data_IF_540459429712
#
_entry.id   IF_540459429712
#
_cell.length_a   1.000
_cell.length_b   1.000
_cell.length_c   1.000
_cell.angle_alpha   90.00
_cell.angle_beta   90.00
_cell.angle_gamma   90.00
#
_symmetry.space_group_name_H-M   'P 1'
#
loop_
_entity.id
_entity.type
_entity.pdbx_description
1 polymer ?
#
# COMPACT_ATOMS: atom_id res chain seq x y z
N UNK A 1 -54.84 28.22 -47.41
CA UNK A 1 -55.01 29.58 -48.00
C UNK A 1 -54.61 30.35 -46.54
N UNK A 2 -54.15 31.55 -46.92
CA UNK A 2 -53.25 32.29 -46.03
C UNK A 2 -54.24 33.16 -44.59
N UNK A 3 -53.58 32.90 -43.43
CA UNK A 3 -53.75 33.80 -42.27
C UNK A 3 -52.28 33.93 -41.69
N UNK A 4 -51.76 35.40 -41.90
CA UNK A 4 -50.61 35.56 -40.94
C UNK A 4 -50.73 36.84 -40.15
N UNK A 5 -50.93 36.27 -39.32
CA UNK A 5 -50.91 37.73 -37.97
C UNK A 5 -49.91 38.31 -37.36
N UNK A 6 -49.29 39.39 -37.68
CA UNK A 6 -48.02 39.69 -37.39
C UNK A 6 -48.51 40.07 -35.73
N UNK A 7 -48.12 39.43 -34.47
CA UNK A 7 -47.74 40.06 -33.30
C UNK A 7 -46.25 40.18 -32.89
N UNK A 8 -46.26 41.68 -31.98
CA UNK A 8 -44.62 42.17 -32.18
C UNK A 8 -44.73 41.90 -30.59
N UNK A 9 -43.13 42.05 -30.17
CA UNK A 9 -42.30 42.69 -28.55
C UNK A 9 -42.06 41.09 -28.01
N UNK A 10 -40.88 41.36 -28.28
CA UNK A 10 -40.24 41.47 -27.50
C UNK A 10 -39.91 41.16 -26.16
N UNK A 11 -39.34 40.25 -25.20
CA UNK A 11 -38.85 40.65 -23.59
C UNK A 11 -37.67 39.16 -23.42
N UNK A 12 -36.78 39.89 -23.18
CA UNK A 12 -35.18 39.02 -23.43
C UNK A 12 -35.49 37.91 -21.97
N UNK A 13 -34.66 36.93 -22.49
CA UNK A 13 -33.72 35.98 -20.98
C UNK A 13 -32.61 36.06 -21.98
N UNK A 14 -31.73 36.51 -21.49
CA UNK A 14 -30.64 36.16 -21.24
C UNK A 14 -30.57 34.79 -20.47
N UNK A 15 -30.00 33.78 -20.52
CA UNK A 15 -29.22 32.71 -20.73
C UNK A 15 -28.42 32.69 -20.24
N UNK A 16 -27.84 33.37 -18.38
CA UNK A 16 -26.17 33.20 -18.40
C UNK A 16 -25.79 31.49 -18.23
N UNK A 17 -24.94 31.53 -19.51
CA UNK A 17 -24.17 29.98 -19.73
C UNK A 17 -23.52 29.97 -18.28
N UNK A 18 -24.43 28.85 -17.21
CA UNK A 18 -23.58 28.35 -16.31
C UNK A 18 -22.74 27.22 -16.87
N UNK A 19 -21.63 27.52 -17.26
CA UNK A 19 -20.39 26.52 -17.59
C UNK A 19 -20.17 25.99 -16.39
N UNK A 20 -20.70 24.75 -15.98
CA UNK A 20 -20.58 23.34 -15.13
C UNK A 20 -19.22 23.53 -15.16
N UNK A 21 -18.14 24.37 -15.06
CA UNK A 21 -16.91 23.48 -14.68
C UNK A 21 -16.78 22.28 -13.45
N UNK A 22 -17.30 20.91 -14.09
CA UNK A 22 -16.60 20.06 -13.09
C UNK A 22 -14.99 20.17 -12.78
N UNK A 23 -14.82 20.57 -11.53
CA UNK A 23 -13.53 20.29 -10.64
C UNK A 23 -14.00 18.57 -10.73
N UNK A 24 -13.00 18.34 -11.72
CA UNK A 24 -12.39 16.58 -11.21
C UNK A 24 -11.29 16.99 -10.35
N UNK A 25 -11.99 16.98 -9.11
CA UNK A 25 -11.03 16.56 -7.97
C UNK A 25 -10.13 14.99 -8.16
N UNK A 26 -9.61 14.87 -9.22
CA UNK A 26 -8.74 13.70 -9.66
C UNK A 26 -8.71 13.16 -7.60
N UNK A 27 -9.20 12.35 -7.60
CA UNK A 27 -8.75 11.61 -5.83
C UNK A 27 -6.98 11.02 -6.65
N UNK A 28 -5.71 11.90 -6.57
CA UNK A 28 -4.79 10.89 -6.74
C UNK A 28 -5.80 9.77 -6.21
N UNK A 29 -5.52 8.66 -6.89
CA UNK A 29 -5.27 7.43 -6.61
C UNK A 29 -4.00 7.23 -6.36
N UNK A 30 -3.74 6.61 -4.63
CA UNK A 30 -2.27 6.18 -4.47
C UNK A 30 -2.04 5.11 -6.08
N UNK A 31 -1.30 5.72 -6.64
CA UNK A 31 -0.52 4.56 -7.33
C UNK A 31 -0.76 3.24 -7.00
N UNK A 32 -1.37 2.41 -7.06
CA UNK A 32 -1.52 0.95 -7.11
C UNK A 32 -0.79 0.30 -7.58
N UNK A 33 0.34 0.53 -8.17
CA UNK A 33 1.88 0.32 -8.97
C UNK A 33 2.98 1.08 -7.91
N UNK A 34 4.07 -0.59 -7.59
CA UNK A 34 5.50 -0.68 -7.26
C UNK A 34 5.34 -0.64 -6.10
N UNK A 35 4.44 -1.26 -5.01
CA UNK A 35 4.93 -1.65 -3.51
C UNK A 35 4.78 -2.49 -3.57
N UNK A 36 5.78 -3.64 -4.12
CA UNK A 36 5.17 -4.92 -4.28
C UNK A 36 6.79 -5.75 -3.73
N UNK A 37 7.31 -4.78 -3.25
CA UNK A 37 8.57 -5.00 -2.55
C UNK A 37 8.77 -5.32 -0.86
N UNK A 38 7.69 -4.49 -0.24
CA UNK A 38 7.12 -3.83 1.23
C UNK A 38 5.88 -5.27 1.53
N UNK A 39 6.60 -6.11 2.66
CA UNK A 39 5.71 -6.91 3.25
C UNK A 39 6.80 -7.64 3.68
N UNK A 40 6.01 -8.82 3.60
CA UNK A 40 6.51 -10.10 4.92
C UNK A 40 6.91 -11.27 4.00
N UNK A 41 7.51 -11.88 3.66
CA UNK A 41 8.59 -13.19 2.96
C UNK A 41 8.82 -14.05 3.86
N UNK A 42 8.30 -15.02 3.53
CA UNK A 42 9.19 -16.52 4.34
C UNK A 42 9.51 -17.20 3.69
N UNK A 43 10.66 -17.91 3.90
CA UNK A 43 11.53 -18.66 3.28
C UNK A 43 11.22 -20.04 3.68
N UNK A 44 11.41 -20.80 2.52
CA UNK A 44 11.12 -22.46 2.62
C UNK A 44 11.59 -23.17 4.17
N UNK A 45 12.27 -22.46 4.92
CA UNK A 45 12.79 -23.14 6.08
C UNK A 45 12.17 -22.22 7.81
N UNK A 46 10.99 -21.29 7.28
CA UNK A 46 10.85 -20.99 8.51
C UNK A 46 11.40 -19.54 9.02
N UNK A 47 12.55 -19.07 8.48
CA UNK A 47 12.75 -17.68 8.62
C UNK A 47 11.98 -16.68 8.06
N UNK A 48 11.53 -15.34 8.09
CA UNK A 48 10.85 -14.55 7.66
C UNK A 48 11.81 -13.32 7.70
N UNK A 49 11.66 -12.78 6.74
CA UNK A 49 12.33 -11.13 6.45
C UNK A 49 11.10 -10.31 6.05
N UNK A 50 11.03 -9.09 6.88
CA UNK A 50 10.14 -7.91 6.80
C UNK A 50 10.81 -7.15 5.70
N UNK A 51 10.25 -6.27 4.91
CA UNK A 51 10.92 -5.32 4.20
C UNK A 51 9.97 -3.87 4.09
N UNK A 52 10.21 -2.95 4.60
CA UNK A 52 9.71 -1.80 4.42
C UNK A 52 9.92 -0.29 3.68
N UNK A 53 9.60 -0.05 2.98
CA UNK A 53 10.21 1.75 2.90
C UNK A 53 11.10 2.78 3.51
N UNK A 54 12.12 2.46 3.10
CA UNK A 54 12.80 3.21 4.21
C UNK A 54 12.81 4.93 3.88
N UNK A 55 13.66 5.68 3.60
CA UNK A 55 14.02 7.19 3.40
C UNK A 55 14.87 7.20 2.07
N UNK A 56 14.97 8.01 1.65
CA UNK A 56 15.84 8.42 0.46
C UNK A 56 15.28 7.09 -0.71
N UNK A 57 14.32 6.61 -0.73
CA UNK A 57 14.11 5.16 -1.79
C UNK A 57 15.03 4.07 -1.92
N UNK A 58 15.51 3.83 -0.35
CA UNK A 58 15.52 2.80 0.25
C UNK A 58 14.69 1.96 0.98
N UNK A 59 14.73 0.66 1.47
CA UNK A 59 14.11 -0.19 1.94
C UNK A 59 14.64 -0.75 2.96
N UNK A 60 14.16 -1.10 4.18
CA UNK A 60 14.45 -0.85 5.76
C UNK A 60 14.43 -2.78 5.43
N UNK A 61 15.40 -3.96 6.05
CA UNK A 61 15.04 -5.06 6.04
C UNK A 61 14.86 -5.79 7.36
N UNK A 62 14.50 -6.92 8.22
CA UNK A 62 15.02 -7.13 9.59
C UNK A 62 14.26 -8.42 9.57
N UNK A 63 15.33 -9.47 10.10
CA UNK A 63 14.69 -10.54 10.36
C UNK A 63 14.50 -10.77 12.21
N UNK A 64 13.60 -12.27 12.34
CA UNK A 64 13.54 -12.46 13.71
C UNK A 64 14.57 -12.39 15.21
N UNK A 65 15.93 -13.06 13.94
CA UNK A 65 17.20 -12.62 14.89
C UNK A 65 17.92 -11.70 15.31
N UNK A 66 16.76 -10.34 15.06
CA UNK A 66 17.33 -9.17 15.11
C UNK A 66 18.37 -8.74 14.04
N UNK A 67 18.70 -9.30 13.34
CA UNK A 67 19.48 -8.79 12.42
C UNK A 67 18.70 -7.46 11.55
N UNK A 68 19.27 -7.02 10.75
CA UNK A 68 18.31 -5.62 9.87
C UNK A 68 19.24 -4.75 9.46
N UNK A 69 18.99 -4.09 8.14
CA UNK A 69 19.68 -3.27 7.48
C UNK A 69 19.24 -2.69 6.56
N UNK A 70 19.26 -1.71 5.60
CA UNK A 70 18.76 -0.80 4.38
C UNK A 70 19.58 -1.36 3.27
N UNK A 71 18.50 -1.55 2.25
CA UNK A 71 18.50 -1.87 0.80
C UNK A 71 18.60 -1.20 0.37
N UNK A 72 19.58 -0.79 -0.69
CA UNK A 72 20.03 0.28 -1.64
C UNK A 72 20.37 0.11 -2.81
N UNK A 73 19.21 0.53 -3.84
CA UNK A 73 19.05 -0.04 -4.90
C UNK A 73 20.36 0.52 -5.75
N UNK A 74 21.05 -0.71 -6.94
CA UNK A 74 21.73 -0.39 -7.65
C UNK A 74 21.38 -0.33 -9.04
N UNK A 75 22.72 0.19 -9.92
CA UNK A 75 21.57 0.68 -10.88
C UNK A 75 21.51 -0.50 -11.99
N UNK A 76 21.80 -2.08 -12.01
CA UNK A 76 21.56 -2.76 -12.70
C UNK A 76 20.33 -3.89 -12.04
N UNK A 77 19.45 -2.78 -11.35
CA UNK A 77 18.08 -3.24 -10.83
C UNK A 77 18.60 -3.78 -9.48
N UNK A 78 19.56 -4.70 -8.89
CA UNK A 78 19.45 -5.51 -7.79
C UNK A 78 19.81 -4.37 -6.71
N UNK A 79 19.61 -5.18 -5.27
CA UNK A 79 19.72 -4.06 -3.90
C UNK A 79 20.46 -4.78 -3.13
N UNK A 80 21.45 -3.89 -2.45
CA UNK A 80 22.44 -4.14 -1.81
C UNK A 80 22.46 -3.96 -0.51
N UNK A 81 23.05 -4.61 0.71
CA UNK A 81 22.56 -4.14 2.55
C UNK A 81 23.73 -3.27 2.72
N UNK A 82 23.33 -2.63 3.57
CA UNK A 82 24.32 -2.25 4.84
C UNK A 82 23.61 -2.37 6.13
N UNK A 83 24.52 -2.72 6.93
CA UNK A 83 24.14 -3.17 8.59
C UNK A 83 23.47 -1.98 9.32
N UNK A 84 22.37 -2.37 9.70
CA UNK A 84 21.02 -1.48 10.42
C UNK A 84 21.12 -0.12 9.53
N UNK A 85 21.47 1.29 10.32
CA UNK A 85 21.26 2.38 9.77
C UNK A 85 22.89 2.83 9.89
N UNK A 86 23.63 2.14 9.25
CA UNK A 86 25.41 2.29 9.23
C UNK A 86 25.53 2.39 8.01
N UNK A 87 26.90 3.15 6.89
CA UNK A 87 27.04 2.64 5.94
C UNK A 87 27.65 1.56 5.80
N UNK A 88 27.97 0.97 6.44
CA UNK A 88 28.99 -0.84 6.69
C UNK A 88 28.39 -1.71 5.89
N UNK A 89 29.02 -2.24 4.60
CA UNK A 89 28.48 -3.29 3.72
C UNK A 89 28.26 -4.62 4.38
N UNK A 90 27.42 -5.12 4.51
CA UNK A 90 27.15 -6.74 5.35
C UNK A 90 27.47 -7.63 4.45
N UNK A 91 27.26 -7.23 3.54
CA UNK A 91 27.27 -8.55 2.22
C UNK A 91 25.48 -9.01 1.70
N UNK A 92 24.37 -8.53 2.03
CA UNK A 92 23.36 -9.05 1.69
C UNK A 92 22.74 -8.37 0.68
N UNK A 93 21.96 -9.08 -0.30
CA UNK A 93 21.29 -8.48 -1.44
C UNK A 93 20.37 -9.32 -1.40
N UNK A 94 19.13 -8.63 -2.00
CA UNK A 94 17.73 -9.14 -2.52
C UNK A 94 17.82 -7.90 -4.21
N UNK A 95 16.69 -9.09 -4.55
CA UNK A 95 16.01 -8.99 -6.31
C UNK A 95 14.83 -8.83 -5.99
N UNK A 96 13.94 -8.42 -6.78
CA UNK A 96 12.73 -8.23 -6.64
C UNK A 96 12.01 -8.44 -8.20
N UNK A 97 12.19 -9.32 -8.68
CA UNK A 97 11.76 -9.14 -10.08
C UNK A 97 10.30 -10.25 -10.55
N UNK A 98 9.97 -10.97 -9.60
CA UNK A 98 8.83 -11.78 -9.34
C UNK A 98 7.61 -10.97 -8.37
N UNK A 99 7.61 -9.84 -8.38
CA UNK A 99 6.35 -9.26 -7.47
C UNK A 99 5.19 -9.13 -7.73
N UNK A 100 4.99 -9.65 -8.54
CA UNK A 100 3.96 -10.08 -8.89
C UNK A 100 3.16 -11.59 -8.83
N UNK A 101 3.93 -12.43 -8.23
CA UNK A 101 3.79 -13.58 -8.11
C UNK A 101 3.98 -13.58 -6.46
N UNK A 102 4.36 -12.84 -5.50
CA UNK A 102 4.63 -12.62 -4.74
C UNK A 102 5.58 -13.10 -4.11
N UNK A 103 6.81 -13.41 -4.95
CA UNK A 103 7.97 -13.96 -4.82
C UNK A 103 9.38 -12.82 -4.85
N UNK A 104 10.02 -13.07 -3.99
CA UNK A 104 11.36 -12.15 -4.23
C UNK A 104 12.54 -12.94 -3.95
N UNK A 105 13.99 -12.68 -4.17
CA UNK A 105 15.38 -13.24 -4.19
C UNK A 105 15.81 -12.51 -2.57
N UNK A 106 16.22 -13.17 -1.75
CA UNK A 106 16.83 -12.63 -0.96
C UNK A 106 17.86 -13.09 -0.36
N UNK A 107 19.57 -12.82 -0.16
CA UNK A 107 20.71 -13.73 -0.15
C UNK A 107 20.84 -15.31 -1.49
N UNK A 108 20.48 -15.10 -2.36
CA UNK A 108 19.94 -15.97 -3.42
C UNK A 108 19.14 -17.03 -3.36
N UNK A 109 18.16 -16.91 -1.56
CA UNK A 109 17.09 -17.70 -1.56
C UNK A 109 15.43 -17.19 -2.17
N UNK A 110 15.04 -17.85 -2.70
CA UNK A 110 13.40 -17.58 -2.86
C UNK A 110 12.71 -17.37 -1.78
N UNK A 111 11.75 -16.42 -1.37
CA UNK A 111 11.18 -15.93 -0.44
C UNK A 111 9.88 -15.68 -0.82
N UNK A 112 8.43 -16.39 -0.25
CA UNK A 112 7.20 -15.71 -0.73
C UNK A 112 7.01 -14.75 0.15
N UNK A 113 5.50 -14.23 -0.08
CA UNK A 113 5.16 -13.36 0.26
C UNK A 113 4.13 -13.66 1.66
N UNK A 114 3.90 -13.24 2.81
CA UNK A 114 3.40 -13.60 3.68
C UNK A 114 1.55 -12.83 3.39
N UNK A 115 0.69 -13.95 3.09
CA UNK A 115 -0.27 -13.45 2.54
C UNK A 115 -1.33 -12.09 4.00
N UNK A 116 -1.67 -11.33 3.73
CA UNK A 116 -2.59 -10.22 4.69
C UNK A 116 -4.06 -10.80 4.32
N UNK A 117 -4.89 -11.47 5.47
CA UNK A 117 -6.01 -11.78 5.26
C UNK A 117 -6.71 -10.43 5.88
N UNK A 118 -7.36 -9.74 4.85
CA UNK A 118 -8.39 -8.18 5.13
C UNK A 118 -9.79 -8.56 5.31
N UNK A 119 -10.06 -7.71 6.85
CA UNK A 119 -11.76 -8.09 7.00
C UNK A 119 -11.77 -6.80 7.10
N UNK A 120 -13.12 -6.77 6.75
CA UNK A 120 -14.17 -5.75 6.99
C UNK A 120 -14.58 -5.97 7.99
N UNK A 121 -15.02 -4.52 8.91
CA UNK A 121 -15.71 -4.74 10.22
C UNK A 121 -16.21 -3.46 10.81
N UNK A 122 -17.56 -3.51 11.87
CA UNK A 122 -18.23 -2.48 12.27
C UNK A 122 -17.83 -2.63 13.87
N UNK A 123 -17.14 -1.65 14.57
CA UNK A 123 -16.75 -2.10 15.82
C UNK A 123 -18.06 -0.60 16.67
N UNK A 124 -18.91 -1.31 17.95
CA UNK A 124 -19.49 -0.48 17.98
C UNK A 124 -18.75 -0.03 19.64
N UNK A 125 -19.33 1.39 19.16
CA UNK A 125 -18.76 2.57 20.26
C UNK A 125 -20.08 2.49 21.67
N UNK A 126 -19.74 3.26 22.62
CA UNK A 126 -20.80 3.57 23.50
C UNK A 126 -21.50 4.21 23.07
N UNK A 127 -22.98 3.87 23.54
CA UNK A 127 -24.23 4.57 23.23
C UNK A 127 -24.67 4.19 21.66
N UNK A 128 -24.04 3.56 21.28
CA UNK A 128 -24.87 3.03 20.08
C UNK A 128 -24.39 3.28 18.51
N UNK A 129 -22.96 4.18 18.75
CA UNK A 129 -22.19 4.36 17.54
C UNK A 129 -21.58 3.21 17.13
N UNK A 130 -21.71 3.21 15.47
CA UNK A 130 -21.23 2.39 14.87
C UNK A 130 -19.93 2.82 13.83
N UNK A 131 -18.98 2.13 14.41
CA UNK A 131 -17.39 2.83 13.32
C UNK A 131 -17.08 1.92 12.35
N UNK A 132 -17.06 2.16 11.00
CA UNK A 132 -16.70 1.60 9.90
C UNK A 132 -15.15 0.65 10.41
N UNK A 133 -14.74 -0.09 10.05
CA UNK A 133 -13.29 -0.63 10.38
C UNK A 133 -12.94 -1.80 9.26
N UNK A 134 -11.49 -1.47 9.18
CA UNK A 134 -10.48 -3.20 8.77
C UNK A 134 -9.61 -3.25 9.28
N UNK A 135 -9.50 -4.41 9.45
CA UNK A 135 -8.45 -5.37 10.08
C UNK A 135 -7.70 -5.92 8.62
N UNK A 136 -6.05 -6.02 9.60
CA UNK A 136 -5.14 -6.79 8.76
C UNK A 136 -4.84 -7.38 9.61
N UNK A 137 -4.39 -8.95 8.79
CA UNK A 137 -3.87 -9.92 9.38
C UNK A 137 -3.38 -10.74 9.24
N UNK A 138 -1.71 -11.69 9.33
CA UNK A 138 -0.98 -13.09 8.83
C UNK A 138 -1.82 -13.78 9.79
N UNK A 139 -2.86 -13.65 10.87
CA UNK A 139 -3.13 -14.93 11.47
C UNK A 139 -4.45 -14.58 11.53
N UNK A 140 -5.19 -15.82 11.15
CA UNK A 140 -6.70 -15.74 11.43
C UNK A 140 -7.41 -15.59 12.78
N UNK A 141 -6.33 -16.25 13.96
CA UNK A 141 -6.39 -15.76 15.20
C UNK A 141 -6.08 -14.60 16.19
N UNK A 142 -6.34 -13.69 16.66
CA UNK A 142 -5.79 -12.90 17.00
C UNK A 142 -4.74 -12.76 18.11
N UNK A 143 -3.73 -12.44 18.77
CA UNK A 143 -2.52 -12.76 19.29
C UNK A 143 -2.97 -12.30 20.77
N UNK A 144 -4.37 -11.80 21.05
CA UNK A 144 -4.88 -11.50 22.35
C UNK A 144 -5.62 -12.83 22.99
N UNK A 145 -5.26 -13.87 21.63
CA UNK A 145 -6.57 -15.03 22.11
C UNK A 145 -5.82 -16.04 22.49
N UNK A 146 -4.44 -16.30 21.81
CA UNK A 146 -3.18 -17.01 22.08
C UNK A 146 -2.17 -16.38 23.50
N UNK A 147 -2.42 -15.34 23.79
CA UNK A 147 -1.44 -14.57 24.61
C UNK A 147 -0.32 -14.24 24.07
N UNK A 148 -0.03 -14.03 22.94
CA UNK A 148 1.07 -13.99 22.14
C UNK A 148 1.98 -12.60 22.86
N UNK A 149 0.29 -11.59 23.23
CA UNK A 149 1.29 -9.94 23.53
C UNK A 149 1.75 -10.10 24.91
N UNK A 150 1.60 -11.15 26.03
CA UNK A 150 2.16 -11.00 26.78
C UNK A 150 3.22 -11.35 27.44
N UNK A 151 4.06 -11.69 26.72
CA UNK A 151 5.91 -11.68 26.79
C UNK A 151 6.05 -10.49 26.64
N UNK A 152 6.58 -10.15 28.20
CA UNK A 152 7.79 -9.53 29.42
C UNK A 152 6.94 -9.21 30.90
#
# INVERSE_FOLDING_TARGET
>A
MRSLRIYLLSLGLIVCGLSTACIDGGLAGESDGDDCQSGAYHFSGREIVDIARSEGGTFRWRKFDGTTGVLHKKQDGSWTSTLGWTDRPDGHTAFFTDCGTGEIEFDSEKAHRVPFDVTDTVFEGRGGIKLAGRGHGAERDSARESYALQRL
#
